data_IF_275613955986
#
_entry.id   IF_275613955986
#
_cell.length_a   1.000
_cell.length_b   1.000
_cell.length_c   1.000
_cell.angle_alpha   90.00
_cell.angle_beta   90.00
_cell.angle_gamma   90.00
#
_symmetry.space_group_name_H-M   'P 1'
#
loop_
_entity.id
_entity.type
_entity.pdbx_description
1 polymer ?
#
# COMPACT_ATOMS: atom_id res chain seq x y z
N UNK A 1 24.17 -9.25 21.36
CA UNK A 1 24.01 -10.47 20.59
C UNK A 1 23.19 -10.24 19.38
N UNK A 2 23.82 -10.48 18.27
CA UNK A 2 23.10 -10.77 16.94
C UNK A 2 21.73 -10.82 16.67
N UNK A 3 20.74 -10.61 16.52
CA UNK A 3 19.43 -10.86 16.68
C UNK A 3 19.52 -11.74 15.11
N UNK A 4 19.09 -12.94 15.04
CA UNK A 4 19.08 -13.78 14.12
C UNK A 4 17.79 -13.22 12.97
N UNK A 5 18.20 -13.11 11.83
CA UNK A 5 17.51 -12.13 11.16
C UNK A 5 17.08 -12.54 9.46
N UNK A 6 16.02 -13.46 9.40
CA UNK A 6 15.61 -14.15 8.21
C UNK A 6 15.08 -13.30 6.78
N UNK A 7 16.10 -12.92 5.93
CA UNK A 7 15.19 -12.24 4.70
C UNK A 7 14.59 -12.80 4.06
N UNK A 8 13.48 -12.37 4.03
CA UNK A 8 12.26 -12.80 2.74
C UNK A 8 11.96 -12.07 1.62
N UNK A 9 12.56 -10.63 2.32
CA UNK A 9 11.55 -9.66 0.34
C UNK A 9 12.66 -8.52 1.10
N UNK A 10 12.84 -7.75 0.12
CA UNK A 10 13.10 -6.31 -0.26
C UNK A 10 12.47 -5.79 -1.46
N UNK A 11 11.80 -4.89 -1.07
CA UNK A 11 10.59 -3.91 -2.15
C UNK A 11 11.42 -2.60 -2.12
N UNK A 12 11.45 -1.52 -3.38
CA UNK A 12 12.21 -0.35 -3.54
C UNK A 12 10.93 0.33 -3.27
N UNK A 13 10.84 1.22 -2.24
CA UNK A 13 10.10 2.03 -2.17
C UNK A 13 10.03 3.26 -3.02
N UNK A 14 11.10 3.74 -2.91
CA UNK A 14 12.16 5.08 -4.04
C UNK A 14 13.68 4.59 -4.24
N UNK A 15 14.06 6.05 -4.09
CA UNK A 15 15.60 5.54 -4.82
C UNK A 15 16.45 5.51 -4.20
N UNK A 16 15.83 5.54 -2.82
CA UNK A 16 17.00 5.33 -1.15
C UNK A 16 16.42 5.16 0.10
N UNK A 17 15.07 4.36 -0.40
CA UNK A 17 14.10 3.29 0.82
C UNK A 17 13.77 2.53 0.15
N UNK A 18 13.86 1.26 1.20
CA UNK A 18 13.67 -0.22 0.62
C UNK A 18 12.65 -0.34 1.78
N UNK A 19 11.68 -1.24 1.50
CA UNK A 19 10.58 -2.14 2.76
C UNK A 19 11.39 -3.42 2.92
N UNK A 20 12.21 -3.52 3.95
CA UNK A 20 12.29 -5.15 3.89
C UNK A 20 11.31 -5.44 4.93
N UNK A 21 11.25 -7.28 4.59
CA UNK A 21 10.17 -8.17 5.21
C UNK A 21 11.12 -9.15 5.56
N UNK A 22 11.10 -9.72 6.91
CA UNK A 22 12.03 -10.45 7.85
C UNK A 22 11.66 -11.06 8.54
N UNK A 23 12.08 -12.42 8.85
CA UNK A 23 11.53 -13.11 10.01
C UNK A 23 12.92 -12.76 11.07
N UNK A 24 12.62 -12.30 12.88
CA UNK A 24 13.40 -11.67 13.60
C UNK A 24 12.58 -12.70 15.01
N UNK A 25 13.85 -13.09 15.67
CA UNK A 25 13.60 -13.29 16.86
C UNK A 25 13.58 -12.87 18.13
N UNK A 26 13.36 -11.96 19.01
CA UNK A 26 12.98 -10.83 20.01
C UNK A 26 12.97 -11.67 21.16
N UNK A 27 13.50 -11.58 22.01
CA UNK A 27 12.99 -11.97 23.83
C UNK A 27 12.20 -13.22 23.86
N UNK A 28 12.94 -14.14 22.61
CA UNK A 28 12.48 -15.95 22.51
C UNK A 28 11.35 -16.18 21.76
N UNK A 29 10.88 -14.89 21.48
CA UNK A 29 9.16 -15.11 20.50
C UNK A 29 9.61 -14.92 19.01
N UNK A 30 9.22 -15.50 18.00
CA UNK A 30 9.57 -15.28 16.73
C UNK A 30 7.99 -14.07 15.88
N UNK A 31 8.82 -13.14 15.00
CA UNK A 31 8.16 -12.45 14.59
C UNK A 31 8.71 -12.35 12.73
N UNK A 32 7.31 -11.41 11.94
CA UNK A 32 7.92 -10.85 11.22
C UNK A 32 7.67 -9.15 11.52
N UNK A 33 9.43 -8.77 10.82
CA UNK A 33 9.60 -7.38 10.87
C UNK A 33 9.17 -6.88 9.46
N UNK A 34 8.31 -6.02 9.09
CA UNK A 34 8.47 -5.27 8.25
C UNK A 34 9.03 -3.44 8.27
N UNK A 35 9.71 -3.63 7.62
CA UNK A 35 10.45 -2.18 8.38
C UNK A 35 11.11 -1.38 7.14
N UNK A 36 10.61 -0.09 6.99
CA UNK A 36 11.68 0.90 6.01
C UNK A 36 13.55 1.13 6.39
N UNK A 37 14.16 0.60 5.47
CA UNK A 37 15.24 0.42 5.26
C UNK A 37 15.78 2.11 4.36
N UNK A 38 16.86 2.49 4.58
CA UNK A 38 17.42 3.86 3.95
C UNK A 38 18.91 3.70 3.65
N UNK A 39 19.49 3.70 3.15
CA UNK A 39 20.88 3.95 1.85
C UNK A 39 21.63 5.04 2.66
N UNK A 40 22.76 4.75 3.53
CA UNK A 40 23.16 5.58 4.13
C UNK A 40 24.73 5.96 3.02
N UNK A 41 24.11 7.75 2.85
CA UNK A 41 25.73 8.15 1.73
C UNK A 41 27.03 7.93 1.86
N UNK A 42 27.46 8.26 2.98
CA UNK A 42 28.89 7.87 3.40
C UNK A 42 29.10 6.37 3.48
N UNK A 43 28.47 5.34 4.10
CA UNK A 43 28.78 4.16 4.39
C UNK A 43 28.16 3.18 2.97
N UNK A 44 27.35 3.32 1.90
CA UNK A 44 26.01 3.04 1.21
C UNK A 44 25.77 1.92 1.30
N UNK A 45 25.65 1.44 3.02
CA UNK A 45 25.05 0.59 3.48
C UNK A 45 23.65 0.73 3.72
N UNK A 46 22.59 -0.22 3.62
CA UNK A 46 21.05 -0.11 3.92
C UNK A 46 21.30 -0.20 6.10
N UNK A 47 20.65 1.44 6.55
CA UNK A 47 20.40 0.85 7.86
C UNK A 47 18.96 1.30 8.08
N UNK A 48 18.10 0.24 9.33
CA UNK A 48 16.53 0.36 9.31
C UNK A 48 16.33 2.01 10.35
N UNK A 49 15.21 2.09 9.30
CA UNK A 49 14.60 3.24 10.11
C UNK A 49 13.98 3.40 11.29
N UNK A 50 13.32 4.33 12.21
CA UNK A 50 11.84 3.65 13.02
C UNK A 50 10.87 3.54 12.55
N UNK A 51 10.63 3.59 11.43
CA UNK A 51 9.03 3.69 10.24
C UNK A 51 9.17 1.43 10.17
N UNK A 52 8.67 0.81 10.84
CA UNK A 52 8.47 -0.57 10.95
C UNK A 52 7.58 -0.73 11.68
N UNK A 53 7.14 -2.39 11.56
CA UNK A 53 5.87 -2.71 12.66
C UNK A 53 6.83 -4.39 12.78
N UNK A 54 6.74 -4.53 14.03
CA UNK A 54 7.53 -6.42 14.16
C UNK A 54 5.95 -6.77 14.55
N UNK A 55 5.69 -8.01 13.50
CA UNK A 55 4.21 -8.72 14.31
C UNK A 55 4.42 -9.79 14.59
N UNK A 56 4.12 -10.62 15.60
CA UNK A 56 4.05 -11.94 16.35
C UNK A 56 3.80 -13.07 15.10
N UNK A 57 4.40 -14.22 15.38
CA UNK A 57 3.81 -14.52 14.34
C UNK A 57 2.68 -15.44 14.53
N UNK A 58 1.99 -15.44 15.38
CA UNK A 58 0.24 -15.84 15.78
C UNK A 58 -0.95 -14.80 14.94
N UNK A 59 -0.03 -13.76 14.89
CA UNK A 59 -0.99 -12.40 14.21
C UNK A 59 -0.60 -12.28 12.97
N UNK A 60 0.73 -13.11 12.35
CA UNK A 60 0.88 -12.50 10.73
C UNK A 60 -0.09 -12.96 9.82
N UNK A 61 -1.33 -14.29 9.84
CA UNK A 61 -2.12 -14.70 9.08
C UNK A 61 -2.95 -13.77 9.22
N UNK A 62 -3.83 -12.75 10.58
CA UNK A 62 -4.84 -12.01 10.31
C UNK A 62 -4.48 -10.77 9.99
N UNK A 63 -3.43 -10.13 10.04
CA UNK A 63 -2.41 -8.87 9.52
C UNK A 63 -2.79 -9.23 8.02
N UNK A 64 -2.36 -10.45 7.24
CA UNK A 64 -2.06 -10.73 5.87
C UNK A 64 -3.12 -10.59 5.59
N UNK A 65 -4.44 -11.32 5.84
CA UNK A 65 -6.02 -10.88 5.38
C UNK A 65 -6.45 -9.69 5.50
N UNK A 66 -5.93 -8.63 6.19
CA UNK A 66 -6.59 -7.86 6.73
C UNK A 66 -5.82 -6.80 6.01
N UNK A 67 -4.84 -7.09 5.08
CA UNK A 67 -3.93 -6.11 4.10
C UNK A 67 -5.01 -6.38 2.59
N UNK A 68 -5.16 -8.04 2.46
CA UNK A 68 -5.58 -8.33 1.50
C UNK A 68 -7.37 -8.18 0.96
N UNK A 69 -7.68 -7.68 2.46
CA UNK A 69 -9.03 -6.70 2.25
C UNK A 69 -9.30 -5.61 2.07
N UNK A 70 -8.06 -4.96 2.34
CA UNK A 70 -7.98 -4.05 2.39
C UNK A 70 -7.76 -2.94 0.82
N UNK A 71 -6.83 -4.31 0.16
CA UNK A 71 -6.44 -3.98 -1.36
C UNK A 71 -8.13 -4.18 -2.06
N UNK A 72 -8.88 -4.93 -1.76
CA UNK A 72 -9.96 -5.53 -2.24
C UNK A 72 -11.01 -4.32 -2.34
N UNK A 73 -11.52 -3.61 -0.91
CA UNK A 73 -12.15 -2.12 -0.57
C UNK A 73 -11.75 -1.16 -1.67
N UNK A 74 -10.19 -0.91 -1.73
CA UNK A 74 -9.68 0.29 -2.52
C UNK A 74 -9.95 -0.01 -4.08
N UNK A 75 -9.88 -1.65 -4.08
CA UNK A 75 -10.13 -1.78 -5.75
C UNK A 75 -11.48 -0.99 -6.56
N UNK A 76 -12.70 -1.15 -5.12
CA UNK A 76 -13.92 -0.94 -5.48
C UNK A 76 -14.26 0.83 -5.06
N UNK A 77 -13.28 1.21 -4.21
CA UNK A 77 -13.74 2.78 -4.65
C UNK A 77 -13.28 3.26 -5.76
N UNK A 78 -11.63 3.37 -6.04
CA UNK A 78 -11.23 3.81 -7.67
C UNK A 78 -12.58 2.97 -8.69
N UNK A 79 -12.79 2.09 -8.54
CA UNK A 79 -14.04 1.63 -9.93
C UNK A 79 -15.20 2.43 -9.28
N UNK A 80 -15.75 2.60 -7.83
CA UNK A 80 -16.84 3.52 -7.92
C UNK A 80 -16.77 5.08 -8.18
N UNK A 81 -15.18 5.77 -8.34
CA UNK A 81 -15.24 7.07 -8.61
C UNK A 81 -15.29 7.46 -9.95
N UNK A 82 -14.72 6.17 -10.85
CA UNK A 82 -14.74 6.05 -12.37
C UNK A 82 -15.84 6.50 -12.73
N UNK A 83 -16.87 5.47 -12.40
CA UNK A 83 -18.37 5.08 -12.59
C UNK A 83 -18.87 6.38 -12.37
N UNK A 84 -18.69 7.03 -11.02
CA UNK A 84 -19.83 8.17 -10.55
C UNK A 84 -19.12 9.41 -11.32
N UNK A 85 -17.76 9.67 -12.18
CA UNK A 85 -17.80 10.54 -12.80
C UNK A 85 -18.09 10.15 -14.00
N UNK A 86 -17.97 9.20 -14.96
CA UNK A 86 -18.98 8.85 -15.78
C UNK A 86 -20.26 9.13 -16.44
N UNK A 87 -20.82 9.04 -15.03
CA UNK A 87 -22.01 9.14 -14.94
C UNK A 87 -22.87 10.58 -14.70
N UNK A 88 -21.71 11.36 -14.63
CA UNK A 88 -21.86 12.62 -14.65
C UNK A 88 -21.65 13.56 -15.76
N UNK A 89 -20.28 12.85 -16.34
CA UNK A 89 -20.62 12.88 -17.48
C UNK A 89 -21.51 13.38 -19.13
N UNK A 90 -22.36 12.30 -18.85
CA UNK A 90 -23.15 11.85 -19.69
C UNK A 90 -24.30 12.64 -19.11
N UNK A 91 -24.71 12.88 -18.15
CA UNK A 91 -26.27 13.77 -17.47
C UNK A 91 -25.85 15.14 -18.21
N UNK A 92 -24.93 15.67 -18.02
CA UNK A 92 -24.09 17.03 -18.69
C UNK A 92 -24.23 17.09 -19.86
N UNK A 93 -23.88 16.11 -20.56
CA UNK A 93 -23.99 15.75 -22.11
C UNK A 93 -25.01 15.74 -22.48
N UNK A 94 -26.16 14.90 -21.60
CA UNK A 94 -27.38 14.79 -22.09
C UNK A 94 -28.65 16.27 -21.94
N UNK A 95 -28.19 16.80 -20.93
CA UNK A 95 -28.48 18.06 -20.60
C UNK A 95 -28.43 19.21 -21.98
N UNK A 96 -27.16 19.16 -22.11
CA UNK A 96 -26.70 20.11 -23.03
C UNK A 96 -27.28 19.93 -24.62
N UNK A 97 -27.40 18.43 -24.74
CA UNK A 97 -28.36 18.38 -26.17
C UNK A 97 -29.81 18.31 -25.93
N UNK A 98 -30.41 18.87 -24.66
CA UNK A 98 -32.04 18.93 -24.43
C UNK A 98 -32.21 20.05 -24.91
N UNK A 99 -31.20 21.21 -24.45
CA UNK A 99 -31.44 22.78 -24.33
C UNK A 99 -31.13 23.07 -25.75
N UNK A 100 -30.14 22.17 -26.84
CA UNK A 100 -30.03 22.66 -28.37
C UNK A 100 -31.01 22.04 -28.85
N UNK A 101 -31.96 21.06 -28.41
CA UNK A 101 -33.34 20.86 -29.33
C UNK A 101 -34.74 21.71 -28.84
N UNK A 102 -34.64 22.47 -27.93
CA UNK A 102 -35.67 23.22 -27.24
C UNK A 102 -35.27 24.74 -27.95
N UNK A 103 -34.07 25.24 -28.40
CA UNK A 103 -33.65 26.73 -29.14
C UNK A 103 -33.85 26.68 -30.42
N UNK A 104 -34.39 25.12 -31.26
CA UNK A 104 -34.26 25.04 -32.63
C UNK A 104 -35.81 24.80 -33.08
N UNK A 105 -36.86 24.54 -31.80
CA UNK A 105 -37.89 24.82 -32.26
C UNK A 105 -38.74 26.04 -31.92
#
# INVERSE_FOLDING_TARGET
MAQEETIFREIPKNQSEIIRISRSVHNGYTGINIRVWYIDEETEKYLPTRKGVWIPLGLAPEVSNALLEALGQMGQEVTAAVKARETAARSREAAKNAATVEATT
#
